data_IF_862889877964
#
_entry.id   IF_862889877964
#
_cell.length_a   1.000
_cell.length_b   1.000
_cell.length_c   1.000
_cell.angle_alpha   90.00
_cell.angle_beta   90.00
_cell.angle_gamma   90.00
#
_symmetry.space_group_name_H-M   'P 1'
#
loop_
_entity.id
_entity.type
_entity.pdbx_description
1 polymer ?
#
# COMPACT_ATOMS: atom_id res chain seq x y z
N UNK A 1 5.82 37.68 -23.68
CA UNK A 1 6.94 36.70 -23.16
C UNK A 1 6.48 36.01 -22.17
N UNK A 2 6.00 34.78 -22.45
CA UNK A 2 5.18 34.06 -21.36
C UNK A 2 6.19 33.03 -21.41
N UNK A 3 7.07 32.57 -21.24
CA UNK A 3 8.08 31.91 -20.96
C UNK A 3 8.35 31.79 -19.47
N UNK A 4 8.15 30.59 -18.55
CA UNK A 4 9.15 30.44 -17.75
C UNK A 4 8.56 29.94 -16.29
N UNK A 5 7.26 30.03 -16.08
CA UNK A 5 6.39 30.12 -14.36
C UNK A 5 6.35 28.29 -14.90
N UNK A 6 6.26 27.92 -15.94
CA UNK A 6 6.17 26.14 -15.62
C UNK A 6 7.67 25.53 -14.83
N UNK A 7 8.05 26.24 -13.89
CA UNK A 7 8.86 26.16 -13.05
C UNK A 7 8.77 24.67 -12.12
N UNK A 8 9.26 23.34 -12.75
CA UNK A 8 9.03 22.07 -12.38
C UNK A 8 8.76 22.08 -11.26
N UNK A 9 7.18 21.22 -11.37
CA UNK A 9 6.83 20.93 -10.15
C UNK A 9 7.75 19.77 -10.00
N UNK A 10 8.62 19.62 -8.91
CA UNK A 10 9.79 18.71 -8.51
C UNK A 10 8.91 17.62 -8.29
N UNK A 11 8.52 16.99 -9.43
CA UNK A 11 7.78 15.47 -8.79
C UNK A 11 8.22 14.63 -7.69
N UNK A 12 7.62 15.29 -6.31
CA UNK A 12 7.64 14.98 -5.51
C UNK A 12 7.58 13.64 -4.95
N UNK A 13 8.17 12.75 -4.89
CA UNK A 13 8.16 10.62 -4.92
C UNK A 13 7.34 10.42 -3.76
N UNK A 14 6.93 9.33 -4.32
CA UNK A 14 6.24 8.79 -2.98
C UNK A 14 7.19 8.56 -1.44
N UNK A 15 8.55 8.40 -2.10
CA UNK A 15 9.07 8.46 -0.53
C UNK A 15 9.76 10.08 -0.33
N UNK A 16 9.86 10.97 -0.76
CA UNK A 16 10.25 12.08 -0.25
C UNK A 16 8.96 12.74 0.57
N UNK A 17 7.78 12.72 0.56
CA UNK A 17 6.85 12.43 1.74
C UNK A 17 6.89 11.54 3.27
N UNK A 18 8.15 10.54 3.06
CA UNK A 18 8.63 9.78 4.25
C UNK A 18 9.31 10.96 5.09
N UNK A 19 9.62 10.49 6.61
CA UNK A 19 10.88 10.66 7.15
C UNK A 19 12.07 10.13 6.52
N UNK A 20 13.38 10.79 6.45
CA UNK A 20 14.78 10.72 5.86
C UNK A 20 15.12 9.29 6.02
N UNK A 21 14.83 8.64 7.29
CA UNK A 21 15.14 7.20 8.04
C UNK A 21 14.03 6.34 7.15
N UNK A 22 12.94 6.35 7.26
CA UNK A 22 12.06 5.31 6.55
C UNK A 22 12.16 5.14 5.16
N UNK A 23 12.20 6.64 4.35
CA UNK A 23 12.65 6.62 2.94
C UNK A 23 13.80 6.10 2.73
N UNK A 24 14.90 6.20 3.23
CA UNK A 24 15.99 5.73 2.96
C UNK A 24 16.03 4.34 3.56
N UNK A 25 15.36 3.64 4.52
CA UNK A 25 15.64 2.00 4.98
C UNK A 25 14.54 1.53 3.51
N UNK A 26 13.54 2.12 3.04
CA UNK A 26 12.49 1.80 2.05
C UNK A 26 13.52 1.90 0.84
N UNK A 27 14.43 2.92 0.61
CA UNK A 27 15.56 2.81 -0.63
C UNK A 27 16.48 2.00 -0.55
N UNK A 28 17.02 1.39 0.44
CA UNK A 28 17.76 0.26 0.85
C UNK A 28 17.20 -1.37 0.35
N UNK A 29 16.01 -1.32 0.92
CA UNK A 29 15.62 -2.85 0.77
C UNK A 29 15.35 -2.99 -0.93
N UNK A 30 14.45 -1.66 -1.40
CA UNK A 30 13.43 -2.10 -2.68
C UNK A 30 14.83 -2.25 -3.51
N UNK A 31 15.81 -1.10 -3.25
CA UNK A 31 16.90 -1.15 -4.18
C UNK A 31 17.93 -2.65 -4.67
N UNK A 32 18.01 -3.48 -3.74
CA UNK A 32 18.72 -4.68 -3.60
C UNK A 32 17.47 -5.79 -3.76
N UNK A 33 16.20 -5.40 -3.87
CA UNK A 33 15.23 -6.77 -3.76
C UNK A 33 14.37 -6.64 -4.84
N UNK A 34 14.13 -4.92 -5.09
CA UNK A 34 13.06 -5.20 -6.44
C UNK A 34 13.55 -3.57 -7.09
N UNK A 35 14.13 -3.42 -7.84
CA UNK A 35 14.90 -1.88 -8.37
C UNK A 35 13.46 -1.57 -8.98
N UNK A 36 12.93 -2.10 -9.54
CA UNK A 36 11.29 -1.57 -10.64
C UNK A 36 10.14 -1.07 -9.57
N UNK A 37 10.42 -1.67 -8.59
CA UNK A 37 9.43 -1.32 -7.35
C UNK A 37 10.41 0.42 -6.67
N UNK A 38 11.00 0.16 -6.80
CA UNK A 38 11.49 1.52 -6.28
C UNK A 38 11.41 2.60 -7.36
N UNK A 39 11.94 2.34 -8.80
CA UNK A 39 11.93 3.52 -9.67
C UNK A 39 10.38 3.59 -9.68
N UNK A 40 9.39 2.40 -9.83
CA UNK A 40 7.75 3.24 -9.45
C UNK A 40 7.32 4.07 -8.53
N UNK A 41 8.12 4.12 -7.50
CA UNK A 41 7.75 5.26 -6.10
C UNK A 41 8.40 6.35 -6.22
N UNK A 42 9.78 5.94 -6.97
CA UNK A 42 10.42 7.10 -7.43
C UNK A 42 9.77 7.64 -8.26
N UNK A 43 8.84 7.67 -9.44
CA UNK A 43 8.51 8.59 -10.90
C UNK A 43 6.65 8.57 -10.02
N UNK A 44 6.46 8.30 -8.90
CA UNK A 44 4.79 8.85 -8.68
C UNK A 44 5.05 9.49 -7.36
N UNK A 45 3.80 9.91 -7.14
CA UNK A 45 3.54 11.35 -5.87
C UNK A 45 2.53 10.21 -4.87
N UNK A 46 2.14 9.21 -5.34
CA UNK A 46 1.64 8.36 -4.15
C UNK A 46 1.67 7.14 -5.25
N UNK A 47 1.78 5.99 -4.67
CA UNK A 47 1.67 4.67 -5.14
C UNK A 47 0.45 3.86 -5.25
N UNK A 48 0.46 3.56 -6.52
CA UNK A 48 -1.15 2.52 -6.75
C UNK A 48 -1.75 1.32 -5.24
N UNK A 49 -2.22 0.68 -5.61
CA UNK A 49 -2.87 -0.16 -4.63
C UNK A 49 -2.12 -1.34 -4.91
N UNK A 50 -2.03 -1.59 -6.27
CA UNK A 50 -1.32 -3.19 -6.45
C UNK A 50 0.60 -2.59 -6.51
N UNK A 51 0.81 -1.71 -6.33
CA UNK A 51 2.63 -1.21 -5.72
C UNK A 51 2.37 -1.13 -4.56
N UNK A 52 1.63 -0.84 -3.90
CA UNK A 52 1.33 -0.64 -2.36
C UNK A 52 1.50 -2.13 -1.39
N UNK A 53 0.92 -2.89 -2.41
CA UNK A 53 0.70 -4.27 -1.80
C UNK A 53 2.23 -4.70 -1.70
N UNK A 54 2.87 -4.85 -2.80
CA UNK A 54 3.84 -5.46 -3.66
C UNK A 54 4.89 -4.48 -2.72
N UNK A 55 4.98 -3.15 -2.52
CA UNK A 55 5.93 -3.09 -1.41
C UNK A 55 5.52 -3.47 0.04
N UNK A 56 4.34 -3.30 0.45
CA UNK A 56 4.35 -3.90 1.52
C UNK A 56 4.85 -6.09 1.53
N UNK A 57 5.04 -6.65 0.77
CA UNK A 57 5.26 -7.66 0.58
C UNK A 57 6.91 -7.63 0.54
N UNK A 58 6.92 -7.37 0.11
CA UNK A 58 8.80 -7.00 -0.02
C UNK A 58 9.19 -6.87 1.07
N UNK A 59 8.91 -5.30 1.39
CA UNK A 59 9.30 -5.41 2.81
C UNK A 59 9.57 -6.40 4.24
N UNK A 60 7.63 -6.83 4.26
CA UNK A 60 7.70 -8.05 5.14
C UNK A 60 8.37 -9.07 5.15
N UNK A 61 8.28 -9.82 4.02
CA UNK A 61 9.44 -10.59 3.97
C UNK A 61 11.28 -10.70 3.60
N UNK A 62 11.83 -9.33 3.84
CA UNK A 62 12.86 -8.48 4.31
C UNK A 62 13.09 -8.77 6.01
N UNK A 63 11.97 -8.35 6.14
CA UNK A 63 11.74 -8.11 8.29
C UNK A 63 11.66 -10.11 8.46
N UNK A 64 10.86 -10.78 7.99
CA UNK A 64 11.05 -11.83 8.47
C UNK A 64 12.34 -12.96 8.04
N UNK A 65 13.14 -12.37 7.27
CA UNK A 65 14.85 -12.83 7.23
C UNK A 65 15.18 -12.41 8.35
N UNK A 66 15.35 -10.73 8.68
CA UNK A 66 16.21 -10.67 9.79
C UNK A 66 15.28 -10.92 11.44
N UNK A 67 13.85 -11.82 11.35
CA UNK A 67 13.54 -12.53 12.61
C UNK A 67 14.04 -13.93 12.90
N UNK A 68 14.72 -14.66 11.71
CA UNK A 68 15.14 -16.05 11.64
C UNK A 68 16.04 -16.45 12.87
N UNK A 69 15.98 -16.09 14.04
CA UNK A 69 16.57 -17.05 14.64
C UNK A 69 15.51 -17.47 16.04
N UNK A 70 16.65 -18.46 16.70
CA UNK A 70 15.78 -19.50 17.83
C UNK A 70 14.42 -18.75 18.75
N UNK A 71 15.10 -17.18 19.09
CA UNK A 71 14.20 -16.45 19.84
C UNK A 71 13.19 -15.40 19.01
N UNK A 72 13.61 -15.92 17.74
CA UNK A 72 12.42 -14.84 16.96
C UNK A 72 12.49 -13.37 17.11
N UNK A 73 13.56 -13.23 17.35
CA UNK A 73 13.53 -11.54 17.84
C UNK A 73 14.32 -11.00 16.74
N UNK A 74 13.96 -9.75 16.33
CA UNK A 74 14.32 -9.02 15.21
C UNK A 74 16.26 -8.45 15.39
N UNK A 75 16.41 -8.69 14.49
CA UNK A 75 18.02 -7.76 14.40
C UNK A 75 17.50 -6.43 14.74
N UNK A 76 18.68 -5.60 14.88
CA UNK A 76 18.38 -3.95 14.72
C UNK A 76 18.19 -3.43 13.55
N UNK A 77 18.62 -4.16 12.72
CA UNK A 77 18.06 -3.90 11.20
C UNK A 77 16.75 -4.37 11.05
N UNK A 78 16.23 -5.51 11.24
CA UNK A 78 14.48 -6.03 11.54
C UNK A 78 13.94 -5.03 12.19
N UNK A 79 14.42 -4.56 13.04
CA UNK A 79 13.05 -3.40 14.00
C UNK A 79 12.83 -2.26 13.10
N UNK A 80 14.07 -1.79 12.40
CA UNK A 80 14.13 -0.39 11.43
C UNK A 80 12.80 -0.96 9.79
N UNK A 81 13.29 -1.97 9.86
CA UNK A 81 12.57 -2.26 8.33
C UNK A 81 10.82 -2.54 8.86
N UNK A 82 10.89 -3.23 10.09
CA UNK A 82 9.29 -2.63 10.71
C UNK A 82 8.63 -1.66 10.83
N UNK A 83 9.53 -1.13 11.42
CA UNK A 83 9.12 0.53 11.62
C UNK A 83 8.55 1.57 10.24
N UNK A 84 9.92 0.98 9.08
CA UNK A 84 9.77 1.30 7.82
C UNK A 84 8.21 1.26 7.19
N UNK A 85 7.94 -0.03 7.44
CA UNK A 85 6.98 -0.82 7.03
C UNK A 85 5.64 -0.30 7.51
N UNK A 86 5.40 -0.14 9.12
CA UNK A 86 4.71 0.65 9.79
C UNK A 86 4.23 2.03 9.13
N UNK A 87 4.97 2.93 9.01
CA UNK A 87 5.34 3.95 8.69
C UNK A 87 4.76 4.77 7.31
N UNK A 88 5.13 3.73 6.30
CA UNK A 88 4.51 3.88 5.14
C UNK A 88 2.88 3.41 4.42
N UNK A 89 2.58 1.77 5.38
CA UNK A 89 1.34 1.94 5.36
C UNK A 89 0.03 2.66 5.93
N UNK A 90 0.50 3.44 7.18
CA UNK A 90 0.39 4.71 7.92
C UNK A 90 0.32 5.77 7.18
N UNK A 91 0.96 6.17 6.27
CA UNK A 91 0.70 7.24 4.84
C UNK A 91 0.58 7.06 3.54
N UNK A 92 0.69 5.46 3.52
CA UNK A 92 -0.47 5.35 2.60
C UNK A 92 -1.37 3.97 2.79
N UNK A 93 -2.43 4.61 3.28
CA UNK A 93 -3.74 3.79 3.87
C UNK A 93 -4.39 2.78 3.10
N UNK A 94 -4.67 1.68 2.65
CA UNK A 94 -5.75 1.09 1.88
C UNK A 94 -6.76 1.50 2.57
N UNK A 95 -7.68 2.95 2.03
CA UNK A 95 -8.98 3.28 1.80
C UNK A 95 -9.76 2.47 1.11
N UNK A 96 -10.38 1.30 1.94
CA UNK A 96 -11.47 0.64 1.19
C UNK A 96 -12.53 1.52 0.68
N UNK A 97 -12.85 1.50 -0.34
CA UNK A 97 -13.72 2.54 -1.81
C UNK A 97 -14.52 2.55 -0.31
N UNK A 98 -14.82 4.21 0.41
CA UNK A 98 -16.18 4.35 1.29
C UNK A 98 -16.95 3.67 0.26
N UNK A 99 -17.52 2.97 1.14
CA UNK A 99 -19.12 2.52 0.44
C UNK A 99 -20.06 3.15 -0.14
N UNK A 100 -19.90 4.11 -1.28
CA UNK A 100 -20.93 4.47 -2.36
C UNK A 100 -21.79 3.73 -2.20
N UNK A 101 -22.80 3.08 -1.39
CA UNK A 101 -24.22 2.35 -1.42
C UNK A 101 -23.70 1.39 -2.21
N UNK A 102 -23.44 0.45 -1.90
CA UNK A 102 -23.51 -0.90 -2.51
C UNK A 102 -24.79 -1.16 -1.90
N UNK A 103 -25.98 -0.82 -2.94
CA UNK A 103 -27.48 -1.17 -2.54
C UNK A 103 -27.38 -2.86 -3.12
N UNK A 104 -27.32 -3.54 -1.41
CA UNK A 104 -27.50 -5.06 -1.70
C UNK A 104 -28.83 -5.13 -2.70
N UNK A 105 -29.04 -6.01 -3.55
CA UNK A 105 -29.91 -6.55 -4.47
C UNK A 105 -31.07 -6.92 -2.90
N UNK A 106 -31.96 -6.25 -2.88
CA UNK A 106 -33.18 -6.74 -2.17
C UNK A 106 -33.38 -8.50 -1.76
N UNK A 107 -33.48 -9.04 -0.73
CA UNK A 107 -32.92 -10.58 -0.41
C UNK A 107 -34.17 -11.03 -1.16
N UNK A 108 -34.06 -11.63 -2.50
CA UNK A 108 -35.34 -12.41 -2.67
C UNK A 108 -36.39 -12.78 -1.94
N UNK A 109 -37.56 -12.04 -2.07
CA UNK A 109 -38.53 -12.64 -0.57
C UNK A 109 -39.00 -14.15 -1.18
N UNK A 110 -38.60 -14.93 -0.26
CA UNK A 110 -38.89 -16.40 -0.01
C UNK A 110 -40.72 -17.16 0.22
N UNK A 111 -40.99 -15.86 0.34
CA UNK A 111 -42.81 -16.21 0.16
C UNK A 111 -42.87 -16.93 -1.16
N UNK A 112 -43.04 -18.26 -1.35
CA UNK A 112 -43.46 -18.73 -2.61
C UNK A 112 -44.87 -18.12 -2.88
N UNK A 113 -44.90 -18.51 -4.61
CA UNK A 113 -46.33 -18.04 -4.51
C UNK A 113 -47.64 -19.06 -4.01
N UNK A 114 -48.57 -18.21 -3.70
CA UNK A 114 -49.61 -18.53 -3.21
C UNK A 114 -50.52 -19.37 -4.48
N UNK A 115 -50.49 -20.74 -4.25
CA UNK A 115 -51.36 -21.21 -4.86
C UNK A 115 -52.47 -20.66 -4.96
N UNK A 116 -52.68 -20.50 -6.40
CA UNK A 116 -53.86 -19.77 -7.11
C UNK A 116 -55.12 -20.88 -6.93
N UNK A 117 -56.34 -20.36 -5.89
CA UNK A 117 -57.60 -21.21 -6.67
C UNK A 117 -58.04 -21.03 -7.86
N UNK A 118 -58.36 -22.42 -8.12
CA UNK A 118 -59.81 -22.56 -9.24
C UNK A 118 -59.56 -24.00 -9.50
N UNK A 119 -60.69 -24.21 -9.94
CA UNK A 119 -62.09 -23.41 -9.77
C UNK A 119 -62.74 -24.30 -9.26
#
# INVERSE_FOLDING_TARGET
MGEDVERLEAQVSTLDRLDAETAETIRGVLGRRAPDLLRALESTDAPSMGVREQVEDVLATEFEREVAGPDWEPTAYGVRVDDAVGRFLISYPITQPTKGTVEWPPTPDLRGPERAGQP
#
